data_IF_837533773000
#
_entry.id   IF_837533773000
#
_cell.length_a   1.000
_cell.length_b   1.000
_cell.length_c   1.000
_cell.angle_alpha   90.00
_cell.angle_beta   90.00
_cell.angle_gamma   90.00
#
_symmetry.space_group_name_H-M   'P 1'
#
loop_
_entity.id
_entity.type
_entity.pdbx_description
1 polymer ?
#
# COMPACT_ATOMS: atom_id res chain seq x y z
N UNK A 1 1.40 13.11 0.86
CA UNK A 1 2.23 12.70 -0.59
C UNK A 1 1.36 11.37 -0.83
N UNK A 2 1.04 11.13 -2.41
CA UNK A 2 0.44 10.22 -2.65
C UNK A 2 1.43 9.27 -3.57
N UNK A 3 1.24 8.39 -4.04
CA UNK A 3 1.96 7.13 -4.81
C UNK A 3 1.18 6.15 -5.48
N UNK A 4 1.49 5.51 -6.29
CA UNK A 4 0.55 4.91 -7.04
C UNK A 4 1.79 3.51 -7.51
N UNK A 5 1.69 2.24 -6.69
CA UNK A 5 2.74 1.04 -6.55
C UNK A 5 1.94 -0.20 -7.50
N UNK A 6 2.81 -0.68 -8.11
CA UNK A 6 2.18 -1.88 -8.89
C UNK A 6 2.41 -3.22 -8.48
N UNK A 7 2.39 -3.48 -7.39
CA UNK A 7 3.29 -4.48 -6.73
C UNK A 7 2.57 -6.22 -7.64
N UNK A 8 1.41 -5.92 -8.66
CA UNK A 8 1.16 -6.97 -9.71
C UNK A 8 0.69 -5.81 -10.98
N UNK A 9 0.55 -6.54 -12.09
CA UNK A 9 0.38 -5.53 -12.95
C UNK A 9 -1.54 -5.18 -13.48
N UNK A 10 -1.92 -5.81 -12.68
CA UNK A 10 -3.75 -5.36 -12.36
C UNK A 10 -4.25 -5.39 -11.14
N UNK A 11 -3.34 -4.90 -10.27
CA UNK A 11 -3.20 -4.69 -8.75
C UNK A 11 -2.67 -3.30 -8.43
N UNK A 12 -3.77 -2.20 -8.71
CA UNK A 12 -2.71 -0.96 -8.10
C UNK A 12 -2.88 -0.73 -6.46
N UNK A 13 -1.28 -0.64 -6.05
CA UNK A 13 -1.84 0.29 -5.02
C UNK A 13 -1.64 1.35 -4.68
N UNK A 14 -2.53 2.64 -4.10
CA UNK A 14 -2.50 3.90 -3.64
C UNK A 14 -2.06 4.01 -2.00
N UNK A 15 -0.56 4.56 -2.30
CA UNK A 15 0.06 4.36 -1.25
C UNK A 15 -0.31 6.47 -0.66
N UNK A 16 -0.39 6.41 0.49
CA UNK A 16 -1.24 7.92 0.98
C UNK A 16 -0.26 7.58 2.48
N UNK A 17 1.01 8.98 1.69
CA UNK A 17 1.97 9.22 3.40
C UNK A 17 1.75 10.23 3.54
N UNK A 18 1.17 10.49 5.32
CA UNK A 18 1.09 11.66 5.88
C UNK A 18 2.43 11.88 7.04
N UNK A 19 2.92 13.02 6.61
CA UNK A 19 4.28 13.24 7.67
C UNK A 19 3.66 13.70 8.58
N UNK A 20 4.47 13.45 9.74
CA UNK A 20 4.03 14.27 11.27
C UNK A 20 3.82 15.15 11.25
N UNK A 21 3.25 16.44 12.06
CA UNK A 21 3.11 17.52 12.67
C UNK A 21 2.38 17.92 13.69
N UNK A 22 2.36 19.02 14.23
CA UNK A 22 2.22 19.04 15.82
C UNK A 22 1.11 18.54 16.40
N UNK A 23 -0.05 18.58 15.87
CA UNK A 23 -1.36 17.60 16.17
C UNK A 23 -0.60 16.34 16.26
N UNK A 24 -0.05 15.70 15.27
CA UNK A 24 -0.59 13.86 14.51
C UNK A 24 0.66 13.36 14.02
N UNK A 25 0.79 12.30 14.68
CA UNK A 25 1.81 11.44 14.11
C UNK A 25 1.83 11.19 12.28
N UNK A 26 2.97 10.90 12.30
CA UNK A 26 2.90 9.93 10.40
C UNK A 26 1.88 8.81 10.24
N UNK A 27 1.75 9.09 9.63
CA UNK A 27 0.47 8.07 9.07
C UNK A 27 0.61 7.40 7.71
N UNK A 28 0.67 6.77 7.33
CA UNK A 28 0.64 5.88 6.10
C UNK A 28 -0.92 5.06 6.09
N UNK A 29 -1.35 5.23 4.91
CA UNK A 29 -2.76 3.90 4.13
C UNK A 29 -2.53 3.41 3.03
N UNK A 30 -2.54 2.27 3.16
CA UNK A 30 -2.32 2.24 1.70
C UNK A 30 -4.02 1.69 1.29
N UNK A 31 -4.48 2.51 -0.35
CA UNK A 31 -6.40 1.84 -0.72
C UNK A 31 -6.12 0.94 -1.63
N UNK A 32 -7.13 0.19 -2.40
CA UNK A 32 -7.00 -0.83 -3.30
C UNK A 32 -8.40 -0.20 -3.94
N UNK A 33 -8.16 -0.45 -5.56
CA UNK A 33 -9.28 -0.11 -6.18
C UNK A 33 -10.28 -1.07 -6.02
N UNK A 34 -11.71 -0.79 -6.85
CA UNK A 34 -12.70 -1.79 -6.78
C UNK A 34 -12.74 -2.76 -7.51
N UNK A 35 -11.61 -3.24 -8.06
CA UNK A 35 -11.52 -4.39 -9.10
C UNK A 35 -10.46 -5.15 -8.22
N UNK A 36 -9.43 -4.69 -7.33
CA UNK A 36 -8.71 -5.79 -6.49
C UNK A 36 -9.22 -7.18 -5.91
N UNK A 37 -10.51 -7.20 -5.30
CA UNK A 37 -11.31 -8.40 -5.25
C UNK A 37 -11.76 -9.03 -6.05
N UNK A 38 -11.83 -9.06 -7.57
CA UNK A 38 -11.79 -9.58 -8.56
C UNK A 38 -10.72 -10.35 -8.70
N UNK A 39 -9.70 -9.98 -8.58
CA UNK A 39 -8.69 -11.15 -8.64
C UNK A 39 -7.62 -11.39 -7.62
N UNK A 40 -8.02 -11.12 -6.36
CA UNK A 40 -7.36 -12.03 -5.09
C UNK A 40 -8.11 -11.46 -3.89
N UNK A 41 -8.27 -12.61 -3.48
CA UNK A 41 -9.21 -12.49 -2.18
C UNK A 41 -8.56 -11.83 -0.81
N UNK A 42 -9.01 -10.69 0.39
CA UNK A 42 -8.30 -10.66 1.30
C UNK A 42 -7.31 -10.54 1.67
N UNK A 43 -6.92 -12.26 2.34
CA UNK A 43 -5.86 -12.78 2.95
C UNK A 43 -4.86 -12.23 1.74
N UNK A 44 -4.79 -12.33 0.78
CA UNK A 44 -3.97 -12.30 -0.31
C UNK A 44 -3.62 -10.95 -0.67
N UNK A 45 -4.49 -10.20 -0.29
CA UNK A 45 -4.17 -8.89 -0.46
C UNK A 45 -3.19 -8.43 0.73
N UNK A 46 -3.59 -8.90 2.23
CA UNK A 46 -2.78 -8.64 2.85
C UNK A 46 -1.64 -8.74 2.89
N UNK A 47 -1.49 -10.37 2.48
CA UNK A 47 0.33 -10.84 2.25
C UNK A 47 1.28 -10.33 1.61
N UNK A 48 0.53 -9.52 0.21
CA UNK A 48 1.01 -8.64 -0.54
C UNK A 48 1.43 -7.45 0.02
N UNK A 49 0.53 -6.46 0.58
CA UNK A 49 0.66 -5.36 1.55
C UNK A 49 2.21 -5.90 2.17
N UNK A 50 2.04 -6.90 3.01
CA UNK A 50 3.03 -6.83 4.14
C UNK A 50 4.40 -7.09 3.34
N UNK A 51 4.33 -8.32 1.70
CA UNK A 51 5.56 -8.14 1.41
C UNK A 51 5.72 -7.14 0.73
N UNK A 52 5.22 -6.22 -0.03
CA UNK A 52 5.23 -4.43 -0.39
C UNK A 52 5.86 -3.70 0.50
N UNK A 53 5.75 -3.76 1.77
CA UNK A 53 6.27 -2.97 2.59
C UNK A 53 7.69 -3.60 3.28
N UNK A 54 8.08 -5.00 3.43
CA UNK A 54 9.12 -5.77 3.38
C UNK A 54 10.28 -5.14 2.39
N UNK A 55 9.67 -5.50 0.70
CA UNK A 55 10.26 -4.93 -0.13
C UNK A 55 11.35 -3.38 -0.20
N UNK A 56 10.36 -2.57 0.40
CA UNK A 56 11.02 -1.02 0.51
C UNK A 56 11.65 -0.99 1.86
N UNK A 57 11.21 -1.65 2.90
CA UNK A 57 12.38 -1.85 3.80
C UNK A 57 13.44 -2.09 3.60
N UNK A 58 14.00 -3.25 2.21
CA UNK A 58 15.45 -3.77 2.48
C UNK A 58 15.86 -2.70 1.62
N UNK A 59 15.18 -1.66 0.29
CA UNK A 59 15.35 -0.47 -0.17
C UNK A 59 16.60 0.10 0.33
N UNK A 60 17.04 -0.17 1.46
CA UNK A 60 18.42 1.01 2.08
C UNK A 60 19.51 0.67 1.63
#
# INVERSE_FOLDING_TARGET
>A
HSLLVYPLPKIPFLVLLWPADEEFGADCKVLFDATAADYLDVETLLYLGIGLVRAVGRMK
#
